data_IF_102880275298
#
_entry.id   IF_102880275298
#
_cell.length_a   1.000
_cell.length_b   1.000
_cell.length_c   1.000
_cell.angle_alpha   90.00
_cell.angle_beta   90.00
_cell.angle_gamma   90.00
#
_symmetry.space_group_name_H-M   'P 1'
#
loop_
_entity.id
_entity.type
_entity.pdbx_description
1 polymer ?
#
# COMPACT_ATOMS: atom_id res chain seq x y z
N UNK A 1 -0.77 -7.59 -7.53
CA UNK A 1 -2.03 -7.24 -7.86
C UNK A 1 -2.11 -5.86 -6.82
N UNK A 2 -2.61 -5.05 -7.31
CA UNK A 2 -2.63 -3.56 -6.52
C UNK A 2 -3.67 -4.03 -5.78
N UNK A 3 -4.04 -3.64 -4.15
CA UNK A 3 -5.02 -3.43 -3.51
C UNK A 3 -5.16 -1.85 -3.48
N UNK A 4 -4.75 -0.79 -2.38
CA UNK A 4 -4.85 0.46 -2.67
C UNK A 4 -3.78 1.29 -3.02
N UNK A 5 -3.65 2.37 -3.19
CA UNK A 5 -2.87 3.58 -3.85
C UNK A 5 -3.13 5.02 -3.14
N UNK A 6 -2.36 5.67 -3.03
CA UNK A 6 -2.57 6.89 -1.87
C UNK A 6 -3.27 8.11 -3.27
N UNK A 7 -4.60 8.27 -2.46
CA UNK A 7 -5.16 9.34 -3.67
C UNK A 7 -4.65 10.74 -3.73
N UNK A 8 -3.87 11.16 -3.05
CA UNK A 8 -2.89 12.81 -2.99
C UNK A 8 -1.81 12.43 -3.96
N UNK A 9 -1.55 11.79 -4.65
CA UNK A 9 -1.03 11.76 -5.84
C UNK A 9 0.40 11.34 -5.33
N UNK A 10 0.85 10.78 -3.90
CA UNK A 10 2.06 10.29 -4.01
C UNK A 10 2.14 8.84 -4.19
N UNK A 11 3.17 8.13 -4.27
CA UNK A 11 3.63 7.37 -4.67
C UNK A 11 3.69 5.69 -3.72
N UNK A 12 2.74 6.02 -2.90
CA UNK A 12 2.20 5.15 -1.71
C UNK A 12 1.37 3.88 -2.42
N UNK A 13 1.71 2.59 -2.24
CA UNK A 13 1.05 1.37 -2.98
C UNK A 13 0.87 0.10 -2.10
N UNK A 14 -0.34 -0.30 -1.74
CA UNK A 14 -0.34 -1.79 -0.96
C UNK A 14 -0.36 -2.77 -1.86
N UNK A 15 0.48 -3.69 -2.24
CA UNK A 15 -0.09 -4.69 -3.19
C UNK A 15 -0.44 -6.27 -2.65
N UNK A 16 -0.96 -6.94 -2.91
CA UNK A 16 -0.50 -8.42 -2.64
C UNK A 16 0.24 -9.15 -3.95
N UNK A 17 0.34 -9.46 -3.22
CA UNK A 17 1.50 -10.78 -4.18
C UNK A 17 1.17 -11.58 -4.57
N UNK A 18 0.27 -11.76 -5.85
CA UNK A 18 0.18 -12.42 -6.95
C UNK A 18 0.95 -13.26 -7.47
N UNK A 19 2.53 -13.21 -7.57
CA UNK A 19 2.83 -13.51 -8.39
C UNK A 19 4.57 -13.11 -7.58
N UNK A 20 4.95 -14.16 -7.06
CA UNK A 20 6.32 -14.27 -6.12
C UNK A 20 7.87 -14.41 -6.91
N UNK A 21 8.60 -13.55 -6.40
CA UNK A 21 9.90 -13.39 -7.09
C UNK A 21 9.46 -12.72 -8.80
N UNK A 22 8.76 -12.09 -9.29
CA UNK A 22 8.53 -10.82 -10.40
C UNK A 22 8.92 -10.07 -10.37
N UNK A 23 9.80 -10.19 -11.52
CA UNK A 23 10.96 -8.52 -11.48
C UNK A 23 9.29 -7.51 -12.61
N UNK A 24 9.19 -7.14 -12.00
CA UNK A 24 8.26 -5.74 -12.83
C UNK A 24 9.21 -4.72 -13.27
N UNK A 25 9.57 -4.39 -14.71
CA UNK A 25 9.83 -3.09 -15.11
C UNK A 25 9.14 -2.13 -15.53
N UNK A 26 9.39 -1.24 -15.32
CA UNK A 26 8.40 -0.10 -16.01
C UNK A 26 9.50 1.39 -16.21
N UNK A 27 9.56 1.81 -17.15
CA UNK A 27 9.97 3.39 -17.65
C UNK A 27 9.58 4.57 -16.92
N UNK A 28 9.78 5.14 -15.86
CA UNK A 28 9.20 6.44 -15.11
C UNK A 28 10.38 7.48 -15.54
N UNK A 29 9.99 8.58 -16.21
CA UNK A 29 11.03 9.97 -16.06
C UNK A 29 12.19 9.50 -17.29
N UNK A 30 12.33 8.56 -18.08
CA UNK A 30 13.62 8.31 -18.73
C UNK A 30 13.99 7.25 -18.57
N UNK A 31 14.34 6.87 -17.10
CA UNK A 31 14.72 6.07 -16.17
C UNK A 31 13.98 4.34 -16.00
N UNK A 32 14.69 3.19 -16.16
CA UNK A 32 13.97 2.18 -16.09
C UNK A 32 13.87 1.97 -14.96
N UNK A 33 12.78 1.67 -14.43
CA UNK A 33 12.81 1.31 -13.02
C UNK A 33 12.33 -0.41 -12.64
N UNK A 34 13.17 -1.26 -11.66
CA UNK A 34 12.65 -2.64 -11.68
C UNK A 34 12.34 -2.29 -10.40
N UNK A 35 11.68 -3.38 -10.09
CA UNK A 35 10.65 -3.60 -9.29
C UNK A 35 10.66 -5.07 -8.44
N UNK A 36 11.34 -5.30 -7.56
CA UNK A 36 11.43 -7.10 -7.70
C UNK A 36 10.34 -7.50 -6.12
N UNK A 37 9.07 -8.51 -6.91
CA UNK A 37 8.31 -8.84 -5.91
C UNK A 37 8.91 -9.76 -4.86
N UNK A 38 8.26 -9.96 -3.37
CA UNK A 38 9.01 -10.72 -2.03
C UNK A 38 8.93 -12.12 -2.73
N UNK A 39 9.70 -12.66 -2.25
CA UNK A 39 9.23 -14.21 -2.46
C UNK A 39 7.97 -15.16 -1.59
N UNK A 40 8.48 -14.68 -0.58
CA UNK A 40 7.73 -15.33 0.71
C UNK A 40 6.04 -14.59 1.13
N UNK A 41 6.17 -13.37 0.45
CA UNK A 41 5.23 -12.01 1.43
C UNK A 41 4.19 -12.03 0.48
N UNK A 42 3.05 -12.42 1.74
CA UNK A 42 1.56 -12.08 1.00
C UNK A 42 1.47 -10.53 0.65
N UNK A 43 1.76 -9.96 1.16
CA UNK A 43 1.61 -8.49 1.21
C UNK A 43 2.94 -7.36 1.08
N UNK A 44 2.60 -6.34 0.72
CA UNK A 44 4.11 -5.28 0.54
C UNK A 44 3.79 -4.08 0.32
N UNK A 45 3.83 -3.31 1.11
CA UNK A 45 3.85 -1.54 0.76
C UNK A 45 5.29 -0.91 -0.12
N UNK A 46 5.11 -0.57 -1.37
CA UNK A 46 6.00 0.17 -1.68
C UNK A 46 6.01 1.82 -1.75
N UNK A 47 6.94 2.54 -1.77
CA UNK A 47 6.88 4.00 -1.65
C UNK A 47 8.14 4.10 -2.67
N UNK A 48 7.79 5.19 -3.46
CA UNK A 48 8.89 6.13 -4.26
C UNK A 48 8.91 4.51 -5.01
N UNK A 49 8.68 3.50 -5.87
CA UNK A 49 9.12 2.10 -6.46
C UNK A 49 10.41 1.40 -5.23
N UNK A 50 10.19 1.23 -3.99
CA UNK A 50 11.16 0.56 -3.05
C UNK A 50 10.00 -0.08 -2.32
N UNK A 51 10.17 -1.06 -2.13
CA UNK A 51 9.61 -1.80 -1.01
C UNK A 51 9.95 -1.53 0.68
N UNK A 52 8.69 -0.79 1.12
CA UNK A 52 9.74 -0.44 2.46
C UNK A 52 9.27 -1.52 3.69
N UNK A 53 7.99 -2.36 2.99
CA UNK A 53 7.65 -3.39 4.24
C UNK A 53 6.97 -4.03 3.68
N UNK A 54 6.93 -5.39 4.01
CA UNK A 54 6.62 -6.99 3.66
C UNK A 54 5.53 -8.01 4.91
N UNK A 55 4.43 -8.00 4.43
CA UNK A 55 4.23 -8.92 5.92
C UNK A 55 2.86 -10.05 5.43
N UNK A 56 2.90 -10.96 5.80
CA UNK A 56 1.31 -12.09 5.54
C UNK A 56 0.12 -11.81 5.97
N UNK A 57 0.27 -10.72 7.03
CA UNK A 57 -0.78 -10.59 7.84
C UNK A 57 -1.47 -8.89 6.95
N UNK A 58 -2.89 -9.32 6.37
CA UNK A 58 -3.18 -7.72 5.87
C UNK A 58 -3.46 -6.78 6.77
N UNK A 59 -3.45 -7.11 8.09
CA UNK A 59 -4.18 -6.22 9.08
C UNK A 59 -3.15 -5.27 9.54
N UNK A 60 -1.84 -5.45 9.79
CA UNK A 60 -0.31 -5.29 9.94
C UNK A 60 0.16 -4.59 8.68
N UNK A 61 0.21 -4.99 7.40
CA UNK A 61 0.37 -4.20 6.15
C UNK A 61 -0.68 -2.98 6.05
N UNK A 62 -1.78 -3.03 6.14
CA UNK A 62 -2.47 -1.91 6.24
C UNK A 62 -2.35 -0.71 7.23
N UNK A 63 -2.42 -1.07 8.36
CA UNK A 63 -1.89 -0.12 9.15
C UNK A 63 -0.60 0.24 9.37
N UNK A 64 0.07 -0.14 8.88
CA UNK A 64 1.54 0.17 8.11
C UNK A 64 1.17 0.91 6.79
N UNK A 65 0.55 0.83 6.03
CA UNK A 65 0.17 2.21 4.48
C UNK A 65 -0.28 2.53 4.91
N UNK A 66 -1.84 2.78 6.25
CA UNK A 66 -1.96 4.01 6.66
C UNK A 66 -1.61 5.08 7.39
N UNK A 67 -0.45 4.52 7.98
CA UNK A 67 0.37 4.98 9.22
C UNK A 67 1.58 6.56 8.61
N UNK A 68 2.10 5.65 7.49
CA UNK A 68 2.51 6.01 6.20
C UNK A 68 2.60 6.85 5.46
N UNK A 69 1.09 6.55 5.14
CA UNK A 69 0.11 7.69 4.66
C UNK A 69 -0.24 8.85 5.12
N UNK A 70 -0.43 8.70 6.51
CA UNK A 70 -0.74 9.84 7.48
C UNK A 70 0.88 10.68 7.58
N UNK A 71 1.86 10.27 7.93
CA UNK A 71 3.44 10.59 8.61
C UNK A 71 3.65 11.89 7.26
N UNK A 72 3.09 10.72 5.91
CA UNK A 72 3.67 11.81 4.77
C UNK A 72 2.42 12.57 3.95
N UNK A 73 1.16 12.80 4.57
CA UNK A 73 0.15 14.03 4.25
C UNK A 73 -0.23 15.08 5.38
N UNK A 74 0.33 14.65 6.60
CA UNK A 74 0.46 15.30 8.00
C UNK A 74 -1.13 15.29 8.65
N UNK A 75 -1.94 14.34 8.08
CA UNK A 75 -3.17 14.09 8.15
C UNK A 75 -3.73 12.98 7.99
N UNK A 76 -4.79 12.49 8.29
CA UNK A 76 -5.64 11.20 8.60
C UNK A 76 -6.87 11.77 7.78
N UNK A 77 -7.00 13.03 7.63
CA UNK A 77 -8.72 13.24 7.07
C UNK A 77 -8.73 12.80 5.55
N UNK A 78 -9.77 11.73 5.66
CA UNK A 78 -10.02 11.43 4.14
C UNK A 78 -9.24 9.77 3.84
N UNK A 79 -8.34 9.12 5.01
CA UNK A 79 -7.83 7.95 4.73
C UNK A 79 -8.86 7.03 5.82
N UNK A 80 -9.33 6.13 4.74
CA UNK A 80 -10.18 4.66 5.62
C UNK A 80 -8.78 3.46 6.21
N UNK A 81 -8.76 3.67 7.15
CA UNK A 81 -8.72 2.42 7.82
C UNK A 81 -9.58 1.03 7.42
N UNK A 82 -9.19 0.29 6.98
CA UNK A 82 -10.35 -0.87 7.08
C UNK A 82 -10.59 -1.89 8.03
N UNK A 83 -9.11 -2.21 8.95
CA UNK A 83 -9.18 -2.70 10.37
C UNK A 83 -10.13 -1.56 11.43
N UNK A 84 -10.03 -0.44 10.91
CA UNK A 84 -10.68 0.13 12.35
C UNK A 84 -11.31 1.03 12.24
N UNK A 85 -12.16 0.81 10.64
CA UNK A 85 -13.76 1.71 10.04
C UNK A 85 -14.42 0.57 9.70
N UNK A 86 -15.71 0.58 9.77
CA UNK A 86 -16.71 -0.20 9.24
C UNK A 86 -17.26 0.79 8.14
N UNK A 87 -18.14 0.11 7.53
CA UNK A 87 -19.48 0.70 6.39
C UNK A 87 -20.69 0.00 7.24
N UNK A 88 -21.48 1.18 7.99
CA UNK A 88 -22.77 0.78 8.38
C UNK A 88 -23.48 1.43 7.66
N UNK A 89 -25.01 1.06 6.97
CA UNK A 89 -25.72 2.51 6.01
C UNK A 89 -25.33 3.38 5.32
N UNK A 90 -23.97 3.27 4.47
CA UNK A 90 -23.43 4.13 3.86
C UNK A 90 -22.71 5.09 4.24
N UNK A 91 -22.48 4.75 5.82
CA UNK A 91 -21.66 5.93 6.60
C UNK A 91 -20.29 5.03 7.39
N UNK A 92 -19.47 6.05 7.16
CA UNK A 92 -18.28 5.00 7.80
C UNK A 92 -18.72 5.60 9.54
N UNK A 93 -18.41 4.48 10.25
CA UNK A 93 -17.72 3.89 11.51
C UNK A 93 -17.04 3.69 11.44
N UNK A 94 -16.55 3.96 13.05
CA UNK A 94 -15.18 3.42 13.74
C UNK A 94 -15.92 2.16 14.08
N UNK A 95 -15.32 0.97 14.29
CA UNK A 95 -15.61 -0.15 14.23
C UNK A 95 -16.11 -0.73 15.65
#
# INVERSE_FOLDING_TARGET
>A
MLIRECSKGRNIKLYRNTTPNSVYTYTQDQNIVSLTYPADKQFFVVKDNVIIHESNNFTEIENYYVDEVIAENGSSLGVINWVKHKLINFRLAVR
#
